data_IF_329462971800
#
_entry.id   IF_329462971800
#
_cell.length_a   1.000
_cell.length_b   1.000
_cell.length_c   1.000
_cell.angle_alpha   90.00
_cell.angle_beta   90.00
_cell.angle_gamma   90.00
#
_symmetry.space_group_name_H-M   'P 1'
#
loop_
_entity.id
_entity.type
_entity.pdbx_description
1 polymer ?
#
# COMPACT_ATOMS: atom_id res chain seq x y z
N UNK A 1 9.23 26.68 -12.75
CA UNK A 1 10.41 26.26 -11.05
C UNK A 1 9.07 26.05 -10.79
N UNK A 2 9.20 24.87 -9.76
CA UNK A 2 9.11 24.32 -8.59
C UNK A 2 7.28 24.55 -8.13
N UNK A 3 6.32 23.86 -7.89
CA UNK A 3 4.87 24.06 -6.98
C UNK A 3 4.68 22.22 -6.81
N UNK A 4 5.59 21.30 -7.60
CA UNK A 4 5.09 20.22 -7.60
C UNK A 4 5.31 19.74 -5.95
N UNK A 5 5.97 19.86 -5.08
CA UNK A 5 5.68 19.79 -3.76
C UNK A 5 4.68 20.41 -2.72
N UNK A 6 3.58 20.94 -3.40
CA UNK A 6 2.33 21.77 -2.39
C UNK A 6 0.94 20.51 -2.94
N UNK A 7 1.13 19.75 -3.68
CA UNK A 7 0.07 19.11 -3.82
C UNK A 7 -0.57 18.25 -3.00
N UNK A 8 -0.07 17.60 -1.92
CA UNK A 8 -0.56 16.73 -0.59
C UNK A 8 0.46 17.80 0.83
N UNK A 9 -0.32 18.51 1.09
CA UNK A 9 0.38 19.65 2.44
C UNK A 9 0.48 18.65 3.20
N UNK A 10 -0.85 17.82 3.90
CA UNK A 10 -0.90 16.73 4.53
C UNK A 10 -0.53 15.42 4.39
N UNK A 11 -1.24 15.23 3.50
CA UNK A 11 -0.73 13.52 2.73
C UNK A 11 0.45 13.06 2.72
N UNK A 12 1.39 13.98 2.20
CA UNK A 12 2.35 13.31 2.13
C UNK A 12 3.53 12.84 3.65
N UNK A 13 3.35 13.96 4.83
CA UNK A 13 3.46 13.91 6.01
C UNK A 13 2.80 12.34 6.72
N UNK A 14 1.76 12.06 6.43
CA UNK A 14 1.33 10.58 6.86
C UNK A 14 1.93 9.81 6.26
N UNK A 15 2.29 9.63 5.22
CA UNK A 15 2.68 8.61 4.43
C UNK A 15 3.68 8.81 4.81
N UNK A 16 4.90 9.66 5.19
CA UNK A 16 5.98 9.89 5.54
C UNK A 16 6.74 9.20 7.32
N UNK A 17 5.54 9.40 7.71
CA UNK A 17 5.39 9.20 8.73
C UNK A 17 5.19 7.42 9.43
N UNK A 18 4.11 7.17 8.41
CA UNK A 18 3.62 5.81 8.23
C UNK A 18 5.12 5.07 7.48
N UNK A 19 5.77 5.35 6.52
CA UNK A 19 7.15 4.48 6.10
C UNK A 19 7.66 4.63 7.44
N UNK A 20 8.09 5.37 7.90
CA UNK A 20 9.38 5.93 9.27
C UNK A 20 8.98 4.71 10.53
N UNK A 21 7.81 4.05 11.17
CA UNK A 21 7.14 3.29 11.60
C UNK A 21 6.82 1.74 11.03
N UNK A 22 6.58 1.60 9.58
CA UNK A 22 6.01 0.44 9.42
C UNK A 22 7.48 -0.22 8.40
N UNK A 23 8.28 0.61 7.53
CA UNK A 23 9.69 0.18 7.10
C UNK A 23 10.26 -0.64 8.48
N UNK A 24 11.16 -0.23 9.13
CA UNK A 24 11.85 -0.99 10.14
C UNK A 24 11.26 -2.17 10.58
N UNK A 25 9.63 -1.71 11.06
CA UNK A 25 8.91 -2.90 11.74
C UNK A 25 9.09 -4.19 10.56
N UNK A 26 8.58 -4.07 9.72
CA UNK A 26 8.26 -4.77 8.61
C UNK A 26 9.38 -5.81 8.25
N UNK A 27 10.37 -4.53 8.48
CA UNK A 27 12.25 -5.82 7.81
C UNK A 27 12.39 -6.61 9.26
N UNK A 28 12.26 -6.20 10.06
CA UNK A 28 12.11 -6.66 11.31
C UNK A 28 11.52 -7.80 11.81
N UNK A 29 10.13 -7.77 11.47
CA UNK A 29 8.97 -9.03 11.09
C UNK A 29 9.18 -10.07 10.08
N UNK A 30 9.18 -9.48 8.74
CA UNK A 30 9.42 -10.49 7.57
C UNK A 30 10.69 -10.50 6.66
N UNK A 31 11.43 -9.78 7.41
CA UNK A 31 12.72 -9.67 6.73
C UNK A 31 12.80 -8.70 5.34
N UNK A 32 14.00 -8.67 4.65
CA UNK A 32 14.52 -7.73 3.67
C UNK A 32 13.33 -8.19 2.14
N UNK A 33 13.72 -9.49 1.89
CA UNK A 33 12.96 -9.95 0.70
C UNK A 33 11.18 -10.04 0.62
N UNK A 34 10.60 -9.51 2.21
CA UNK A 34 9.33 -9.17 2.06
C UNK A 34 8.96 -7.90 1.30
N UNK A 35 9.91 -7.14 1.37
CA UNK A 35 9.86 -5.47 0.84
C UNK A 35 9.45 -5.63 -0.86
N UNK A 36 10.02 -6.80 -1.54
CA UNK A 36 9.70 -7.54 -2.95
C UNK A 36 8.32 -7.26 -3.09
N UNK A 37 7.58 -7.91 -2.29
CA UNK A 37 6.38 -8.07 -2.96
C UNK A 37 5.31 -6.59 -3.12
N UNK A 38 4.64 -6.90 -4.19
CA UNK A 38 4.31 -5.36 -4.47
C UNK A 38 3.14 -4.72 -3.64
N UNK A 39 2.40 -5.52 -2.73
CA UNK A 39 1.86 -4.37 -1.75
C UNK A 39 2.66 -4.06 -0.81
N UNK A 40 3.89 -3.75 -1.01
CA UNK A 40 4.90 -3.24 0.11
C UNK A 40 5.95 -2.36 -0.63
N UNK A 41 5.71 -2.73 -2.33
CA UNK A 41 6.69 -1.71 -3.19
C UNK A 41 5.63 -0.94 -3.52
N UNK A 42 4.14 -0.93 -3.36
CA UNK A 42 3.37 -0.41 -3.35
C UNK A 42 3.41 0.96 -2.61
N UNK A 43 3.22 0.05 -1.36
CA UNK A 43 3.13 1.37 -0.06
C UNK A 43 4.77 2.35 -0.33
N UNK A 44 5.79 1.80 -0.96
CA UNK A 44 7.23 2.69 -0.59
C UNK A 44 6.72 4.13 -2.26
N UNK A 45 6.37 3.13 -3.34
CA UNK A 45 6.36 3.96 -4.32
C UNK A 45 5.39 4.88 -4.36
N UNK A 46 4.15 4.45 -3.55
CA UNK A 46 2.64 5.51 -3.22
C UNK A 46 3.22 6.65 -2.27
N UNK A 47 3.76 6.34 -1.35
CA UNK A 47 4.70 7.47 -0.57
C UNK A 47 6.07 8.30 -1.24
N UNK A 48 6.54 7.61 -1.81
CA UNK A 48 7.65 8.63 -3.10
C UNK A 48 6.75 9.34 -3.95
N UNK A 49 5.43 8.86 -4.17
CA UNK A 49 4.47 9.40 -5.12
C UNK A 49 3.66 10.96 -4.62
N UNK A 50 3.72 10.34 -3.51
CA UNK A 50 2.80 11.46 -2.62
C UNK A 50 4.00 12.57 -2.03
N UNK A 51 5.11 12.72 -1.77
CA UNK A 51 6.07 13.02 -1.62
C UNK A 51 6.71 14.19 -3.07
N UNK A 52 6.53 13.69 -3.84
CA UNK A 52 7.17 14.28 -5.31
C UNK A 52 5.73 14.96 -6.03
N UNK A 53 4.85 14.22 -5.65
CA UNK A 53 2.87 15.12 -6.42
C UNK A 53 3.04 14.51 -7.39
N UNK A 54 3.71 12.96 -8.00
CA UNK A 54 4.18 12.00 -9.18
C UNK A 54 3.01 11.40 -9.46
N UNK A 55 2.01 12.21 -10.95
CA UNK A 55 0.90 11.54 -10.57
C UNK A 55 1.03 10.30 -11.55
N UNK A 56 2.73 9.99 -12.11
CA UNK A 56 2.58 8.78 -12.52
C UNK A 56 2.84 7.64 -11.69
N UNK A 57 3.39 7.64 -10.53
CA UNK A 57 3.60 6.57 -9.57
C UNK A 57 2.48 6.46 -8.71
N UNK A 58 2.04 7.36 -8.42
CA UNK A 58 0.74 7.84 -7.63
C UNK A 58 -0.75 6.21 -8.15
N UNK A 59 -0.79 6.60 -9.86
CA UNK A 59 -1.54 5.90 -10.76
C UNK A 59 -1.47 4.70 -10.85
N UNK A 60 0.30 4.03 -11.10
CA UNK A 60 0.53 2.95 -11.14
C UNK A 60 0.25 2.12 -9.69
N UNK A 61 0.66 2.97 -8.98
CA UNK A 61 0.33 2.10 -7.58
C UNK A 61 -0.70 1.80 -7.40
N UNK A 62 -1.72 2.93 -7.33
CA UNK A 62 -2.90 2.36 -7.53
C UNK A 62 -3.56 1.63 -8.03
N UNK A 63 -3.18 0.90 -9.12
CA UNK A 63 -3.08 -0.14 -10.00
C UNK A 63 -2.99 -1.47 -8.97
N UNK A 64 -2.05 -1.76 -8.59
CA UNK A 64 -1.46 -2.78 -7.78
C UNK A 64 -1.85 -2.44 -6.27
N UNK A 65 -2.02 -1.62 -5.64
CA UNK A 65 -2.67 -1.56 -4.21
C UNK A 65 -4.32 -2.05 -4.29
N UNK A 66 -5.05 -1.12 -5.44
CA UNK A 66 -6.66 -2.13 -5.29
C UNK A 66 -6.93 -3.41 -5.59
N UNK A 67 -6.15 -3.94 -6.43
CA UNK A 67 -5.47 -5.49 -6.88
C UNK A 67 -5.39 -5.95 -5.37
N UNK A 68 -4.53 -5.95 -4.72
CA UNK A 68 -4.15 -6.46 -3.69
C UNK A 68 -5.29 -6.33 -2.03
N UNK A 69 -5.91 -4.69 -2.19
CA UNK A 69 -6.65 -4.21 -1.07
C UNK A 69 -7.98 -5.13 -1.25
N UNK A 70 -8.33 -5.64 -2.23
CA UNK A 70 -9.50 -6.56 -2.51
C UNK A 70 -9.35 -7.80 -2.20
N UNK A 71 -8.18 -7.89 -2.93
CA UNK A 71 -8.17 -10.02 -2.73
C UNK A 71 -7.75 -9.94 -0.86
N UNK A 72 -7.11 -9.33 -0.21
CA UNK A 72 -6.57 -8.97 0.82
C UNK A 72 -8.17 -8.85 1.64
N UNK A 73 -8.83 -8.19 1.38
CA UNK A 73 -10.36 -7.56 2.22
C UNK A 73 -10.99 -8.80 2.03
N UNK A 74 -11.61 -9.39 1.21
CA UNK A 74 -12.48 -10.60 0.66
C UNK A 74 -11.65 -11.10 1.48
N UNK A 75 -10.62 -11.95 1.69
CA UNK A 75 -9.63 -13.36 2.12
C UNK A 75 -9.84 -12.75 3.77
N UNK A 76 -9.74 -11.85 4.24
CA UNK A 76 -10.39 -11.34 6.19
C UNK A 76 -11.90 -11.02 5.95
N UNK A 77 -12.65 -10.97 5.12
CA UNK A 77 -14.03 -10.81 5.41
C UNK A 77 -14.78 -12.12 5.16
N UNK A 78 -13.88 -13.08 4.20
CA UNK A 78 -14.36 -13.99 4.09
C UNK A 78 -14.09 -15.14 5.55
N UNK A 79 -13.01 -15.03 6.27
CA UNK A 79 -12.69 -15.18 7.40
C UNK A 79 -13.58 -15.58 8.48
N UNK A 80 -14.14 -13.78 8.66
CA UNK A 80 -14.93 -13.12 9.36
C UNK A 80 -16.03 -14.02 9.71
N UNK A 81 -16.73 -14.22 8.67
CA UNK A 81 -18.17 -14.43 8.06
C UNK A 81 -17.74 -16.05 8.44
N UNK A 82 -17.36 -16.49 7.95
CA UNK A 82 -16.97 -18.16 7.56
C UNK A 82 -16.38 -19.38 8.34
N UNK A 83 -15.38 -18.47 9.22
CA UNK A 83 -14.05 -19.16 10.14
C UNK A 83 -13.05 -20.11 8.78
N UNK A 84 -13.28 -20.17 8.23
CA UNK A 84 -12.31 -20.54 6.83
C UNK A 84 -11.49 -19.33 6.19
N UNK A 85 -10.13 -19.37 5.65
CA UNK A 85 -9.71 -18.22 4.33
C UNK A 85 -10.25 -19.13 3.49
N UNK A 86 -10.45 -17.98 2.20
CA UNK A 86 -10.61 -17.89 1.13
C UNK A 86 -9.49 -18.64 0.26
N UNK A 87 -8.26 -18.06 0.36
CA UNK A 87 -7.71 -18.17 -0.69
C UNK A 87 -6.07 -18.08 0.62
N UNK A 88 -6.09 -17.60 1.83
CA UNK A 88 -5.30 -18.01 2.70
C UNK A 88 -3.92 -16.83 3.22
N UNK A 89 -4.45 -16.03 2.11
CA UNK A 89 -3.34 -14.98 2.08
C UNK A 89 -3.23 -13.51 3.27
N UNK A 90 -4.11 -13.87 3.86
CA UNK A 90 -4.59 -13.36 5.12
C UNK A 90 -4.44 -13.85 6.59
N UNK A 91 -3.56 -15.51 6.74
CA UNK A 91 -3.67 -16.32 7.60
C UNK A 91 -3.22 -15.97 9.19
N UNK A 92 -1.61 -14.97 8.34
CA UNK A 92 -0.71 -14.39 9.61
C UNK A 92 -1.57 -13.32 10.32
N UNK A 93 -2.82 -12.96 9.96
CA UNK A 93 -3.45 -12.01 10.82
C UNK A 93 -4.05 -12.66 11.83
N UNK A 94 -4.28 -13.65 11.88
CA UNK A 94 -4.92 -14.89 13.24
C UNK A 94 -3.65 -15.67 14.23
N UNK A 95 -2.29 -14.93 13.52
CA UNK A 95 -1.10 -16.00 13.62
C UNK A 95 -1.10 -15.37 15.45
N UNK A 96 -0.74 -15.91 16.36
CA UNK A 96 -0.30 -14.99 17.58
C UNK A 96 0.86 -14.66 17.60
N UNK A 97 2.32 -15.89 17.01
CA UNK A 97 3.47 -15.78 16.50
C UNK A 97 3.95 -14.34 16.26
N UNK A 98 2.98 -13.69 15.52
CA UNK A 98 3.05 -12.13 14.92
C UNK A 98 2.59 -11.17 15.63
N UNK A 99 3.23 -10.14 16.30
CA UNK A 99 3.00 -9.24 16.81
C UNK A 99 1.74 -8.50 16.57
N UNK A 100 0.92 -8.03 17.22
CA UNK A 100 -0.39 -7.63 16.95
C UNK A 100 -0.22 -6.02 16.23
N UNK A 101 0.26 -5.45 16.41
CA UNK A 101 1.20 -3.98 15.71
C UNK A 101 1.83 -4.47 14.55
N UNK A 102 2.50 -5.41 13.95
CA UNK A 102 2.80 -5.85 12.85
C UNK A 102 1.71 -6.20 12.05
N UNK A 103 0.54 -7.09 12.48
CA UNK A 103 -0.53 -7.31 11.88
C UNK A 103 -1.24 -6.11 11.47
N UNK A 104 -1.55 -5.65 12.41
CA UNK A 104 -2.37 -4.10 12.44
C UNK A 104 -1.57 -3.43 11.46
N UNK A 105 -0.41 -2.94 10.81
CA UNK A 105 0.63 -2.51 10.24
C UNK A 105 -0.09 -2.97 8.28
N UNK A 106 -0.20 -4.34 8.42
CA UNK A 106 -0.99 -5.05 6.92
C UNK A 106 -2.29 -4.14 6.92
N UNK A 107 -3.18 -3.64 7.84
CA UNK A 107 -4.70 -2.84 7.28
C UNK A 107 -3.80 -1.58 6.18
N UNK A 108 -2.57 -1.48 5.65
CA UNK A 108 -2.36 -0.38 4.73
C UNK A 108 -2.82 -1.03 3.11
N UNK A 109 -3.83 -2.60 3.48
CA UNK A 109 -4.03 -2.93 1.77
C UNK A 109 -5.99 -2.17 1.88
N UNK A 110 -6.07 -1.57 3.04
CA UNK A 110 -7.04 -0.54 3.51
C UNK A 110 -6.68 1.14 2.93
N UNK A 111 -6.05 1.42 3.96
CA UNK A 111 -5.80 2.83 3.78
C UNK A 111 -4.75 3.57 2.21
N UNK A 112 -3.91 2.51 1.88
CA UNK A 112 -3.18 3.09 0.71
C UNK A 112 -3.61 3.31 -0.44
N UNK A 113 -4.75 2.19 -0.79
CA UNK A 113 -5.69 2.37 -2.13
C UNK A 113 -6.59 3.38 -1.80
N UNK A 114 -7.17 3.55 -1.02
CA UNK A 114 -7.85 4.90 -0.66
C UNK A 114 -7.06 6.42 -0.78
N UNK A 115 -6.31 6.55 -0.36
CA UNK A 115 -5.23 7.31 -0.29
C UNK A 115 -4.30 7.92 -1.69
N UNK A 116 -4.51 7.19 -2.64
CA UNK A 116 -3.91 6.81 -3.52
C UNK A 116 -4.51 6.95 -4.51
N UNK A 117 -6.44 6.45 -4.77
CA UNK A 117 -7.60 7.14 -5.40
C UNK A 117 -8.09 8.42 -5.35
N UNK A 118 -7.58 8.79 -3.58
CA UNK A 118 -8.03 10.59 -3.27
C UNK A 118 -6.59 11.55 -3.78
N UNK A 119 -5.57 11.01 -3.92
CA UNK A 119 -4.22 11.50 -4.64
C UNK A 119 -4.59 11.88 -6.07
N UNK A 120 -4.74 10.47 -6.95
CA UNK A 120 -5.52 10.65 -8.22
C UNK A 120 -6.40 11.76 -8.51
N UNK A 121 -7.48 11.62 -7.91
CA UNK A 121 -8.62 12.70 -8.10
C UNK A 121 -8.27 14.18 -7.89
N UNK A 122 -7.40 14.50 -7.53
CA UNK A 122 -6.58 15.24 -7.10
C UNK A 122 -5.47 16.20 -8.19
N UNK A 123 -4.64 15.19 -8.89
CA UNK A 123 -3.39 15.46 -9.51
C UNK A 123 -4.07 14.86 -11.28
N UNK A 124 -4.54 13.56 -11.42
CA UNK A 124 -5.00 13.48 -12.57
C UNK A 124 -4.75 11.36 -11.95
N UNK A 125 -4.93 10.83 -13.29
CA UNK A 125 -4.71 9.51 -13.97
C UNK A 125 -3.47 9.88 -14.64
N UNK A 126 -2.34 9.30 -15.03
CA UNK A 126 -1.08 9.19 -16.06
C UNK A 126 -1.44 7.66 -17.05
N UNK A 127 -1.92 8.11 -18.11
CA UNK A 127 -1.95 6.33 -18.89
C UNK A 127 -0.98 5.59 -19.00
N UNK A 128 -0.13 6.05 -18.63
CA UNK A 128 1.13 5.45 -18.30
C UNK A 128 1.16 4.39 -17.35
N UNK A 129 0.40 4.74 -16.43
CA UNK A 129 0.46 3.79 -15.24
C UNK A 129 0.54 2.53 -15.52
N UNK A 130 -0.37 1.63 -16.01
CA UNK A 130 -0.55 0.35 -16.29
C UNK A 130 0.63 -0.38 -16.72
N UNK A 131 1.11 0.19 -17.89
CA UNK A 131 2.76 0.25 -18.47
C UNK A 131 3.81 0.04 -17.32
N UNK A 132 3.84 1.22 -16.64
CA UNK A 132 4.60 1.35 -15.47
C UNK A 132 4.81 0.28 -14.32
N UNK A 133 3.63 -0.13 -14.21
CA UNK A 133 3.54 -0.89 -12.91
C UNK A 133 3.12 -2.63 -13.47
N UNK A 134 2.73 -2.71 -14.85
CA UNK A 134 3.45 -4.16 -15.88
C UNK A 134 4.93 -4.15 -15.73
N UNK A 135 5.76 -3.22 -15.64
CA UNK A 135 7.17 -3.59 -15.94
C UNK A 135 7.51 -3.73 -14.22
N UNK A 136 6.98 -3.13 -13.33
CA UNK A 136 7.43 -3.09 -11.78
C UNK A 136 7.10 -4.66 -11.00
N UNK A 137 5.80 -5.54 -11.54
CA UNK A 137 5.38 -6.35 -11.69
C UNK A 137 5.82 -7.46 -12.34
#
# INVERSE_FOLDING_TARGET
MTTGAIAFPVLRWVGLLWTVVWLPTYIRVWGWANLLHLCDIAVILGCVGLWWGSSLLISSQAVSSLGAGIFWSIDIGWRLVTGRFLVGGTEYMWDTRVPLWARLLSSFHISLPLALLWAMRKIGYDRRALALQAAIA
#
